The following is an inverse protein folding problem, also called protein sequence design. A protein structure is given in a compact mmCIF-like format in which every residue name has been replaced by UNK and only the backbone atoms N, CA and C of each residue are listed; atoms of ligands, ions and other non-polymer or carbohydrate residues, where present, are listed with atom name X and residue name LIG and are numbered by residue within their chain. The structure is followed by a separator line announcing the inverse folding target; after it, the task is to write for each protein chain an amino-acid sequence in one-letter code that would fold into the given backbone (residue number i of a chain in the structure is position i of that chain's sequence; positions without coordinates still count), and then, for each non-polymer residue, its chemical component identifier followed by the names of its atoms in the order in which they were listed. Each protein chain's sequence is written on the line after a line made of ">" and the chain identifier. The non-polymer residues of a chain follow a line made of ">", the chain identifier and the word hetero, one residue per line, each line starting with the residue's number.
data_IF_180296723600
#
_entry.id   IF_180296723600
#
_cell.length_a   1.000
_cell.length_b   1.000
_cell.length_c   1.000
_cell.angle_alpha   90.00
_cell.angle_beta   90.00
_cell.angle_gamma   90.00
#
_symmetry.space_group_name_H-M   'P 1'
#
loop_
_entity.id
_entity.type
_entity.pdbx_description
1 polymer ?
#
# COMPACT_ATOMS: atom_id res chain seq x y z
N UNK A 1 -5.68 24.40 20.57
CA UNK A 1 -5.53 22.75 20.91
C UNK A 1 -5.18 21.75 19.14
N UNK A 2 -4.02 21.69 18.45
CA UNK A 2 -4.53 21.04 17.38
C UNK A 2 -4.62 19.54 17.61
N UNK A 3 -6.22 18.82 17.19
CA UNK A 3 -6.89 17.72 17.79
C UNK A 3 -5.89 16.52 16.92
N UNK A 4 -5.53 15.90 17.37
CA UNK A 4 -4.79 14.47 16.72
C UNK A 4 -5.45 14.04 15.59
N UNK A 5 -5.38 14.56 14.09
CA UNK A 5 -6.12 13.59 13.66
C UNK A 5 -6.28 12.19 13.62
N UNK A 6 -7.43 11.53 13.88
CA UNK A 6 -7.60 10.36 13.88
C UNK A 6 -6.99 9.23 13.32
N UNK A 7 -5.90 9.36 12.30
CA UNK A 7 -4.69 8.99 11.61
C UNK A 7 -3.54 8.85 12.27
N UNK A 8 -3.37 9.64 13.61
CA UNK A 8 -2.51 9.34 14.20
C UNK A 8 -2.85 8.64 15.57
N UNK A 9 -4.21 8.49 15.94
CA UNK A 9 -4.29 7.75 16.94
C UNK A 9 -4.54 6.07 16.57
N UNK A 10 -4.59 5.74 15.63
CA UNK A 10 -4.49 3.77 14.90
C UNK A 10 -3.15 3.98 14.78
N UNK A 11 -2.20 4.70 14.78
CA UNK A 11 -1.10 4.20 14.63
C UNK A 11 -0.36 3.35 15.32
N UNK A 12 -0.59 3.25 16.56
CA UNK A 12 -0.11 2.53 17.57
C UNK A 12 -0.48 1.10 17.82
N UNK A 13 -1.20 0.39 16.46
CA UNK A 13 -1.55 -1.28 16.29
C UNK A 13 -1.23 -1.61 15.27
N UNK A 14 0.16 -1.91 14.57
CA UNK A 14 1.00 -2.00 13.57
C UNK A 14 0.16 -3.38 12.84
N UNK A 15 -0.18 -4.28 11.86
CA UNK A 15 -0.18 -5.80 11.18
C UNK A 15 0.69 -5.49 9.86
N UNK A 16 1.42 -6.46 10.21
CA UNK A 16 2.38 -6.94 8.77
C UNK A 16 1.50 -7.87 7.74
N UNK A 17 1.45 -7.22 6.59
CA UNK A 17 0.73 -8.04 5.45
C UNK A 17 2.11 -8.42 4.36
N UNK A 18 1.86 -9.33 3.66
CA UNK A 18 2.60 -9.61 2.98
C UNK A 18 1.69 -9.52 1.74
N UNK A 19 2.48 -9.04 0.68
CA UNK A 19 1.66 -8.72 -1.10
C UNK A 19 2.76 -9.70 -1.53
N UNK A 20 2.04 -10.48 -2.80
CA UNK A 20 2.45 -11.17 -3.71
C UNK A 20 2.68 -10.68 -4.91
N UNK A 21 3.44 -10.45 -5.84
CA UNK A 21 3.14 -9.74 -7.47
C UNK A 21 3.00 -10.67 -8.26
N UNK A 22 1.98 -10.57 -9.17
CA UNK A 22 1.62 -12.02 -10.23
C UNK A 22 2.30 -10.45 -11.69
N UNK A 23 2.58 -11.03 -12.53
CA UNK A 23 2.93 -11.25 -13.79
C UNK A 23 3.45 -10.02 -13.81
N UNK A 24 3.17 -8.87 -14.50
CA UNK A 24 3.45 -7.71 -14.62
C UNK A 24 4.04 -6.63 -14.04
N UNK A 25 3.14 -6.97 -12.54
CA UNK A 25 3.30 -6.51 -11.24
C UNK A 25 4.51 -6.83 -10.34
N UNK A 26 5.46 -7.81 -10.91
CA UNK A 26 6.71 -8.02 -10.36
C UNK A 26 7.93 -7.44 -10.99
N UNK A 27 7.64 -6.68 -12.57
CA UNK A 27 8.15 -6.23 -13.43
C UNK A 27 8.42 -4.66 -12.96
N UNK A 28 6.74 -4.06 -12.54
CA UNK A 28 7.05 -2.52 -11.98
C UNK A 28 7.80 -2.35 -10.79
N UNK A 29 7.30 -3.65 -9.85
CA UNK A 29 8.15 -3.43 -8.32
C UNK A 29 9.47 -4.19 -7.70
N UNK A 30 9.52 -4.64 -9.11
CA UNK A 30 10.97 -5.37 -8.53
C UNK A 30 11.38 -6.44 -8.51
N UNK A 31 10.15 -6.55 -7.05
CA UNK A 31 10.12 -7.85 -6.48
C UNK A 31 8.93 -8.94 -6.41
N UNK A 32 9.09 -10.24 -6.13
CA UNK A 32 7.69 -11.12 -6.32
C UNK A 32 7.23 -10.81 -5.08
N UNK A 33 7.53 -10.68 -4.14
CA UNK A 33 6.78 -10.73 -2.92
C UNK A 33 7.48 -9.14 -1.79
N UNK A 34 6.39 -8.56 -1.13
CA UNK A 34 6.93 -7.56 0.28
C UNK A 34 6.00 -7.81 1.29
N UNK A 35 6.49 -7.80 2.52
CA UNK A 35 6.04 -7.09 3.26
C UNK A 35 5.67 -5.98 3.89
N UNK A 36 4.63 -5.50 4.16
CA UNK A 36 4.62 -3.84 4.77
C UNK A 36 4.22 -3.97 6.15
N UNK A 37 4.05 -2.78 6.79
CA UNK A 37 3.26 -2.48 8.01
C UNK A 37 2.01 -1.48 7.99
N UNK A 38 1.11 -1.75 8.06
CA UNK A 38 -0.63 -1.53 8.02
C UNK A 38 -0.81 -0.86 9.65
N UNK A 39 -1.57 0.34 9.56
CA UNK A 39 -2.43 0.14 10.83
C UNK A 39 -3.61 -0.92 10.78
N UNK A 40 -3.83 -1.37 11.96
CA UNK A 40 -4.70 -2.20 12.01
C UNK A 40 -6.25 -1.88 11.63
N UNK A 41 -7.30 -2.42 11.31
CA UNK A 41 -8.03 -1.42 10.29
C UNK A 41 -7.42 -1.34 9.08
N UNK A 42 -6.51 -1.11 8.55
CA UNK A 42 -6.56 -1.25 6.94
C UNK A 42 -6.86 -1.65 6.29
N UNK A 43 -7.61 -0.41 4.88
CA UNK A 43 -8.30 -1.34 3.74
C UNK A 43 -7.26 -1.54 2.78
N UNK A 44 -7.82 -2.80 1.99
CA UNK A 44 -6.91 -3.10 0.44
C UNK A 44 -6.83 -1.55 -0.13
N UNK A 45 -7.57 -1.08 -0.12
CA UNK A 45 -7.70 0.61 -0.63
C UNK A 45 -6.81 1.49 -0.46
N UNK A 46 -6.01 1.50 0.80
CA UNK A 46 -4.93 2.40 1.53
C UNK A 46 -3.56 1.88 1.59
N UNK A 47 -3.72 0.36 1.78
CA UNK A 47 -2.34 -0.80 0.86
C UNK A 47 -1.85 0.10 -0.30
N UNK A 48 -3.19 -0.22 -1.19
CA UNK A 48 -2.98 0.66 -2.68
C UNK A 48 -2.58 1.75 -3.14
N UNK A 49 -3.32 2.69 -2.10
CA UNK A 49 -2.93 4.02 -2.38
C UNK A 49 -1.48 4.15 -2.03
N UNK A 50 -0.93 3.81 -0.37
CA UNK A 50 0.18 3.68 -0.49
C UNK A 50 1.58 2.75 -1.48
N UNK A 51 1.10 1.75 -1.72
CA UNK A 51 1.71 1.52 -2.63
C UNK A 51 2.07 2.67 -4.38
N UNK A 52 0.74 2.84 -4.67
CA UNK A 52 0.74 3.87 -5.85
C UNK A 52 1.47 5.40 -6.05
N UNK A 53 1.90 5.62 -4.39
CA UNK A 53 3.05 7.02 -4.42
C UNK A 53 4.63 6.44 -4.27
N UNK A 54 4.54 5.25 -4.09
CA UNK A 54 6.61 4.92 -4.45
C UNK A 54 5.99 4.41 -5.81
N UNK A 55 5.16 3.57 -6.20
CA UNK A 55 5.39 2.85 -7.24
C UNK A 55 4.46 3.48 -8.25
N UNK A 56 4.08 4.65 -9.41
CA UNK A 56 3.17 5.48 -9.85
C UNK A 56 2.97 4.81 -11.44
N UNK A 57 4.06 4.20 -11.43
CA UNK A 57 3.03 3.17 -12.79
C UNK A 57 2.57 2.03 -12.07
N UNK A 58 2.60 1.72 -11.15
CA UNK A 58 1.52 0.51 -10.46
C UNK A 58 -0.40 1.04 -10.72
N UNK A 59 -0.49 2.59 -10.62
CA UNK A 59 -1.66 3.46 -10.90
C UNK A 59 -2.27 3.26 -12.25
N UNK A 60 -0.83 3.42 -13.68
CA UNK A 60 -1.34 3.59 -14.72
C UNK A 60 -1.74 2.03 -15.10
N UNK A 61 -1.15 1.14 -14.31
CA UNK A 61 -1.45 -0.54 -14.82
C UNK A 61 -2.99 -0.49 -14.08
N UNK A 62 -3.07 -0.15 -13.03
CA UNK A 62 -4.41 -0.25 -12.34
C UNK A 62 -5.66 0.53 -13.35
N UNK A 63 -5.51 1.08 -13.74
CA UNK A 63 -6.37 2.23 -14.86
C UNK A 63 -6.57 1.54 -15.74
N UNK A 64 -5.60 0.79 -16.08
CA UNK A 64 -5.98 -0.31 -17.25
C UNK A 64 -5.12 0.76 -18.70
N UNK A 65 -4.32 1.27 -18.19
CA UNK A 65 -3.95 1.93 -19.72
C UNK A 65 -2.64 1.23 -19.76
N UNK A 66 -2.13 0.58 -20.69
CA UNK A 66 -1.52 -0.30 -20.95
C UNK A 66 -1.05 -0.03 -22.62
#
# INVERSE_FOLDING_TARGET
>A
MRRPSVASVLTSNKMRVRLLFFATLKDIVGAREMQIEVPVGATIADVLTHLERSYPRLKDYRDGRQ
#
